data_IF_239912209272
#
_entry.id   IF_239912209272
#
_cell.length_a   1.000
_cell.length_b   1.000
_cell.length_c   1.000
_cell.angle_alpha   90.00
_cell.angle_beta   90.00
_cell.angle_gamma   90.00
#
_symmetry.space_group_name_H-M   'P 1'
#
loop_
_entity.id
_entity.type
_entity.pdbx_description
1 polymer ?
#
# COMPACT_ATOMS: atom_id res chain seq x y z
N UNK A 1 20.54 15.23 -26.86
CA UNK A 1 21.31 16.37 -26.65
C UNK A 1 20.31 17.07 -26.31
N UNK A 2 20.17 17.91 -24.52
CA UNK A 2 19.41 19.03 -24.04
C UNK A 2 19.43 20.27 -24.92
N UNK A 3 18.39 20.83 -25.83
CA UNK A 3 18.85 22.17 -26.68
C UNK A 3 19.05 23.34 -25.69
N UNK A 4 20.03 24.14 -26.55
CA UNK A 4 20.72 25.12 -25.47
C UNK A 4 19.95 26.20 -25.10
N UNK A 5 19.92 26.41 -23.71
CA UNK A 5 18.75 27.10 -23.14
C UNK A 5 17.72 26.27 -21.98
N UNK A 6 17.72 24.93 -22.26
CA UNK A 6 16.01 24.07 -21.96
C UNK A 6 16.38 23.94 -20.43
N UNK A 7 17.72 23.91 -20.04
CA UNK A 7 17.65 23.61 -18.48
C UNK A 7 17.51 24.81 -17.45
N UNK A 8 17.98 25.88 -17.94
CA UNK A 8 17.74 27.36 -17.35
C UNK A 8 15.99 27.22 -17.39
N UNK A 9 15.16 26.64 -18.58
CA UNK A 9 13.54 27.14 -19.07
C UNK A 9 12.93 26.55 -17.92
N UNK A 10 13.55 25.20 -17.94
CA UNK A 10 13.19 23.88 -16.77
C UNK A 10 13.04 25.01 -15.38
N UNK A 11 14.45 25.51 -14.98
CA UNK A 11 14.17 26.33 -14.06
C UNK A 11 13.74 27.50 -13.87
N UNK A 12 13.14 27.96 -15.09
CA UNK A 12 11.98 29.30 -15.17
C UNK A 12 10.59 28.71 -14.26
N UNK A 13 10.40 27.26 -15.36
CA UNK A 13 9.18 27.00 -14.86
C UNK A 13 8.80 26.21 -13.24
N UNK A 14 10.09 25.89 -12.67
CA UNK A 14 9.72 25.74 -11.41
C UNK A 14 9.75 26.69 -10.48
N UNK A 15 10.36 28.24 -10.78
CA UNK A 15 10.34 29.10 -9.98
C UNK A 15 9.11 29.90 -10.28
N UNK A 16 8.45 29.64 -11.49
CA UNK A 16 6.98 30.43 -11.69
C UNK A 16 5.98 29.45 -10.86
N UNK A 17 6.26 27.97 -10.81
CA UNK A 17 5.27 27.59 -10.04
C UNK A 17 5.23 27.76 -8.51
N UNK A 18 6.60 27.67 -7.98
CA UNK A 18 6.46 27.85 -6.46
C UNK A 18 5.91 29.39 -6.10
N UNK A 19 6.12 30.05 -6.63
CA UNK A 19 5.45 31.56 -6.64
C UNK A 19 4.42 31.06 -6.76
N UNK A 20 3.61 30.85 -7.60
CA UNK A 20 1.87 30.57 -8.03
C UNK A 20 1.70 29.84 -6.60
N UNK A 21 2.16 28.85 -6.12
CA UNK A 21 1.97 28.26 -5.17
C UNK A 21 1.48 29.02 -3.88
N UNK A 22 2.56 30.01 -3.60
CA UNK A 22 3.07 31.13 -2.91
C UNK A 22 1.73 32.04 -2.64
N UNK A 23 1.23 32.39 -3.56
CA UNK A 23 0.30 33.17 -4.32
C UNK A 23 -1.16 32.50 -4.11
N UNK A 24 -1.72 31.69 -3.87
CA UNK A 24 -2.89 30.86 -3.79
C UNK A 24 -2.96 30.61 -2.05
N UNK A 25 -1.56 30.51 -1.50
CA UNK A 25 -1.62 29.64 -0.05
C UNK A 25 -2.03 31.09 0.64
N UNK A 26 -3.58 31.35 1.60
CA UNK A 26 -4.00 31.70 2.09
C UNK A 26 -2.81 32.11 3.58
N UNK A 27 -1.97 31.43 3.97
CA UNK A 27 -1.23 31.66 4.68
C UNK A 27 -0.10 32.27 4.38
N UNK A 28 0.86 31.97 3.46
CA UNK A 28 1.85 32.24 2.82
C UNK A 28 1.56 33.82 2.82
N UNK A 29 2.65 35.34 3.01
CA UNK A 29 2.68 36.73 3.12
C UNK A 29 3.36 36.73 1.53
N UNK A 30 2.56 37.33 0.34
CA UNK A 30 2.78 37.16 -1.12
C UNK A 30 4.24 37.86 -1.50
N UNK A 31 4.38 38.69 -0.12
CA UNK A 31 6.04 39.16 -0.44
C UNK A 31 6.67 37.96 -0.99
N UNK A 32 6.60 36.82 -0.32
CA UNK A 32 7.53 35.53 -0.57
C UNK A 32 7.61 34.76 -1.64
N UNK A 33 6.38 35.16 -2.66
CA UNK A 33 6.82 34.83 -3.94
C UNK A 33 7.63 35.79 -5.13
N UNK A 34 8.12 36.89 -4.50
CA UNK A 34 8.42 37.96 -5.03
C UNK A 34 10.20 37.47 -5.58
N UNK A 35 10.86 36.88 -4.78
CA UNK A 35 12.41 36.38 -5.08
C UNK A 35 12.01 35.14 -6.16
N UNK A 36 10.74 34.18 -6.17
CA UNK A 36 10.81 33.26 -6.90
C UNK A 36 9.89 33.85 -8.59
N UNK A 37 9.75 35.21 -8.32
CA UNK A 37 8.74 35.48 -10.04
C UNK A 37 9.90 36.08 -10.36
N UNK A 38 11.69 36.75 -9.49
CA UNK A 38 12.95 37.30 -9.77
C UNK A 38 13.39 36.29 -10.31
N UNK A 39 13.73 34.90 -9.77
CA UNK A 39 14.01 33.75 -9.82
C UNK A 39 13.57 33.13 -11.67
N UNK A 40 12.40 33.48 -11.76
CA UNK A 40 11.47 32.81 -12.81
C UNK A 40 12.34 34.39 -14.65
N UNK A 41 12.75 35.40 -13.70
CA UNK A 41 12.93 36.00 -15.00
C UNK A 41 14.32 36.48 -15.32
N UNK A 42 15.13 35.81 -14.39
CA UNK A 42 16.40 35.43 -14.45
C UNK A 42 17.13 34.54 -14.92
N UNK A 43 16.18 33.26 -15.02
CA UNK A 43 16.19 31.99 -15.88
C UNK A 43 15.89 31.97 -16.90
N UNK A 44 14.55 32.79 -17.26
CA UNK A 44 14.15 33.28 -18.87
C UNK A 44 15.58 33.82 -19.63
N UNK A 45 16.20 34.82 -18.85
CA UNK A 45 16.88 35.96 -19.51
C UNK A 45 17.81 34.79 -19.69
N UNK A 46 18.30 33.90 -19.16
CA UNK A 46 19.64 33.05 -18.71
C UNK A 46 19.48 31.92 -20.15
N UNK A 47 18.05 31.48 -20.60
CA UNK A 47 17.42 30.66 -21.58
C UNK A 47 17.63 31.49 -22.60
N UNK A 48 17.20 32.45 -22.54
CA UNK A 48 17.49 33.49 -24.03
C UNK A 48 18.65 33.63 -24.62
N UNK A 49 19.69 33.70 -23.85
CA UNK A 49 20.61 34.26 -23.88
C UNK A 49 21.77 32.59 -24.44
N UNK A 50 21.30 31.81 -24.03
CA UNK A 50 21.82 30.57 -24.40
C UNK A 50 20.98 30.06 -25.55
N UNK A 51 20.03 30.39 -26.05
CA UNK A 51 19.02 30.03 -27.50
C UNK A 51 19.58 31.32 -28.23
N UNK A 52 20.22 32.05 -27.96
CA UNK A 52 20.63 33.12 -29.01
C UNK A 52 19.01 34.39 -29.37
N UNK A 53 17.61 34.26 -28.28
CA UNK A 53 17.01 34.78 -28.70
C UNK A 53 16.56 36.21 -27.80
N UNK A 54 15.95 37.16 -28.23
CA UNK A 54 16.22 38.71 -27.68
C UNK A 54 17.05 39.24 -27.88
N UNK A 55 17.33 40.26 -26.82
CA UNK A 55 18.70 40.55 -26.84
C UNK A 55 19.91 40.10 -25.83
N UNK A 56 20.78 39.13 -26.79
CA UNK A 56 21.08 38.14 -25.68
C UNK A 56 22.65 38.34 -24.97
N UNK A 57 22.77 39.42 -25.08
CA UNK A 57 24.13 40.65 -24.35
C UNK A 57 23.46 41.72 -23.55
N UNK A 58 22.12 41.32 -23.48
CA UNK A 58 21.01 42.27 -22.31
C UNK A 58 21.56 42.22 -20.83
N UNK A 59 21.99 42.95 -20.15
CA UNK A 59 22.18 43.24 -18.44
C UNK A 59 21.09 42.54 -17.67
N UNK A 60 20.12 42.58 -18.18
CA UNK A 60 18.59 42.77 -17.29
C UNK A 60 17.41 42.21 -17.79
N UNK A 61 16.51 41.32 -17.47
CA UNK A 61 15.46 40.73 -18.39
C UNK A 61 14.52 41.92 -19.23
N UNK A 62 14.53 43.03 -18.47
CA UNK A 62 13.96 43.99 -19.37
C UNK A 62 14.47 44.49 -20.65
N UNK A 63 15.84 44.79 -20.85
CA UNK A 63 16.58 44.70 -21.69
C UNK A 63 16.59 43.93 -22.83
N UNK A 64 16.63 42.43 -22.26
CA UNK A 64 16.24 41.18 -22.82
C UNK A 64 14.91 41.16 -24.44
N UNK A 65 13.89 42.00 -23.81
CA UNK A 65 12.97 41.55 -23.96
C UNK A 65 12.90 42.69 -24.99
N UNK A 66 13.43 43.64 -25.08
CA UNK A 66 14.33 44.59 -26.58
C UNK A 66 14.58 44.22 -27.43
N UNK A 67 15.04 43.20 -27.24
CA UNK A 67 15.39 42.07 -28.80
C UNK A 67 14.10 41.40 -29.32
N UNK A 68 14.39 41.16 -30.37
CA UNK A 68 13.10 40.24 -31.39
C UNK A 68 13.14 38.74 -30.86
N UNK A 69 11.96 38.70 -30.23
CA UNK A 69 11.60 37.22 -29.65
C UNK A 69 10.60 36.41 -30.58
N UNK A 70 10.64 35.43 -31.25
CA UNK A 70 9.83 35.10 -32.15
C UNK A 70 8.23 34.09 -31.24
N UNK A 71 7.51 35.17 -31.71
CA UNK A 71 5.98 35.01 -31.21
C UNK A 71 5.47 36.01 -30.03
N UNK A 72 6.33 36.73 -29.61
CA UNK A 72 5.53 38.18 -29.34
C UNK A 72 6.04 39.31 -29.87
N UNK A 73 5.17 39.91 -30.03
CA UNK A 73 5.24 41.33 -31.22
C UNK A 73 5.49 42.60 -29.66
N UNK A 74 5.89 44.08 -30.76
CA UNK A 74 6.55 44.77 -29.76
C UNK A 74 5.94 45.23 -28.12
N UNK A 75 5.15 45.42 -28.90
CA UNK A 75 3.38 45.96 -27.33
C UNK A 75 3.46 44.54 -26.25
N UNK A 76 3.36 43.16 -26.69
CA UNK A 76 3.63 42.60 -25.68
C UNK A 76 4.75 42.39 -25.40
N UNK A 77 5.87 42.75 -25.39
CA UNK A 77 7.65 42.73 -25.00
C UNK A 77 7.49 44.00 -23.83
N UNK A 78 6.86 44.97 -24.34
CA UNK A 78 7.56 46.44 -23.61
C UNK A 78 6.10 46.36 -22.23
N UNK A 79 5.34 45.68 -22.60
CA UNK A 79 4.27 45.07 -21.25
C UNK A 79 4.92 44.11 -20.34
N UNK A 80 5.61 42.79 -21.13
CA UNK A 80 6.55 42.24 -20.18
C UNK A 80 7.49 42.97 -19.34
N UNK A 81 8.23 43.54 -19.83
CA UNK A 81 9.37 44.54 -19.33
C UNK A 81 8.87 45.66 -18.26
N UNK A 82 7.52 46.14 -19.09
CA UNK A 82 6.98 46.76 -17.76
C UNK A 82 6.81 46.06 -16.13
N UNK A 83 6.25 44.82 -16.32
CA UNK A 83 6.00 43.64 -15.68
C UNK A 83 7.42 43.03 -14.94
N UNK A 84 7.98 43.32 -15.49
CA UNK A 84 9.45 43.13 -14.76
C UNK A 84 9.75 44.29 -13.93
N UNK A 85 9.66 45.38 -14.34
CA UNK A 85 10.21 46.78 -13.46
C UNK A 85 9.61 46.73 -12.47
N UNK A 86 8.12 46.84 -12.51
CA UNK A 86 7.11 46.52 -11.54
C UNK A 86 6.84 45.57 -10.64
N UNK A 87 8.14 44.93 -10.68
CA UNK A 87 8.11 43.52 -9.50
C UNK A 87 8.19 44.01 -8.27
N UNK A 88 8.25 44.08 -6.95
CA UNK A 88 8.28 44.54 -5.85
C UNK A 88 7.76 43.95 -4.64
N UNK A 89 8.57 43.40 -3.39
CA UNK A 89 7.86 42.85 -2.63
C UNK A 89 6.28 43.67 -1.71
N UNK A 90 6.62 44.93 -2.40
CA UNK A 90 5.23 46.01 -1.86
C UNK A 90 3.90 45.71 -2.57
N UNK A 91 4.34 45.42 -3.63
CA UNK A 91 3.49 45.41 -4.56
C UNK A 91 1.99 44.57 -3.86
N UNK A 92 0.79 44.90 -4.24
CA UNK A 92 -0.52 43.80 -3.57
C UNK A 92 -0.23 42.97 -4.46
N UNK A 93 -0.76 41.57 -3.83
CA UNK A 93 -1.04 40.31 -4.26
C UNK A 93 -2.08 40.49 -5.61
N UNK A 94 -2.82 41.26 -5.86
CA UNK A 94 -3.35 41.49 -7.33
C UNK A 94 -2.51 41.48 -8.53
N UNK A 95 -1.58 42.44 -8.09
CA UNK A 95 -0.49 42.97 -9.07
C UNK A 95 0.45 41.95 -8.73
N UNK A 96 0.64 40.84 -8.05
CA UNK A 96 1.89 39.78 -8.21
C UNK A 96 1.15 38.43 -9.04
N UNK A 97 -0.38 38.59 -8.75
CA UNK A 97 -0.75 37.59 -9.63
C UNK A 97 -0.89 37.93 -10.99
N UNK A 98 -1.23 39.10 -11.38
CA UNK A 98 -1.12 39.72 -12.78
C UNK A 98 0.08 39.13 -13.31
N UNK A 99 1.73 39.57 -12.84
CA UNK A 99 2.77 39.46 -13.15
C UNK A 99 3.06 37.72 -13.19
N UNK A 100 2.54 36.71 -12.19
CA UNK A 100 2.83 35.44 -12.57
C UNK A 100 1.79 34.93 -13.87
N UNK A 101 0.41 35.52 -14.33
CA UNK A 101 -0.09 35.61 -15.38
C UNK A 101 0.71 35.46 -16.46
N UNK A 102 1.42 36.65 -16.26
CA UNK A 102 1.85 37.09 -17.53
C UNK A 102 3.79 36.51 -17.76
N UNK A 103 4.34 35.98 -16.55
CA UNK A 103 5.26 35.16 -16.61
C UNK A 103 4.65 33.71 -17.40
N UNK A 104 3.90 33.19 -17.41
CA UNK A 104 3.32 32.18 -17.65
C UNK A 104 2.69 31.97 -19.23
N UNK A 105 2.36 33.41 -19.73
CA UNK A 105 2.50 33.30 -20.81
C UNK A 105 3.64 33.28 -21.57
N UNK A 106 4.59 34.31 -20.81
CA UNK A 106 5.84 33.98 -21.87
C UNK A 106 6.64 33.16 -21.81
N UNK A 107 6.21 32.23 -20.61
CA UNK A 107 7.14 30.36 -20.53
C UNK A 107 6.39 29.52 -21.70
N UNK A 108 4.91 29.69 -21.90
CA UNK A 108 4.24 28.77 -22.46
C UNK A 108 4.70 29.28 -24.13
N UNK A 109 5.18 30.64 -24.24
CA UNK A 109 5.40 30.89 -25.73
C UNK A 109 6.62 30.71 -26.23
N UNK A 110 7.58 30.95 -25.02
CA UNK A 110 9.11 30.55 -25.49
C UNK A 110 9.37 28.81 -25.50
N UNK A 111 8.57 27.99 -24.79
CA UNK A 111 8.89 26.55 -24.41
C UNK A 111 8.58 26.01 -26.11
N UNK A 112 7.94 26.29 -26.70
CA UNK A 112 7.90 25.67 -28.48
C UNK A 112 9.47 26.08 -28.78
N UNK A 113 10.18 27.08 -28.61
CA UNK A 113 10.62 27.77 -29.42
C UNK A 113 12.35 26.96 -29.02
N UNK A 114 12.34 27.19 -27.48
CA UNK A 114 13.57 26.69 -26.94
C UNK A 114 14.07 25.56 -26.36
N UNK A 115 12.39 24.95 -26.61
CA UNK A 115 12.39 23.37 -26.11
C UNK A 115 12.09 22.07 -26.49
N UNK A 116 12.29 22.26 -28.00
CA UNK A 116 11.69 21.90 -29.08
C UNK A 116 10.62 20.37 -28.97
N UNK A 117 9.50 20.40 -29.27
CA UNK A 117 8.17 19.96 -29.20
C UNK A 117 7.35 20.19 -27.44
N UNK A 118 6.20 20.58 -27.35
CA UNK A 118 5.55 20.71 -26.20
C UNK A 118 6.27 19.72 -25.28
N UNK A 119 6.24 20.10 -23.45
CA UNK A 119 6.27 19.69 -22.60
C UNK A 119 5.25 18.04 -22.18
N UNK A 120 3.97 18.79 -23.18
CA UNK A 120 2.93 17.32 -22.87
C UNK A 120 3.20 16.50 -23.42
N UNK A 121 4.12 16.06 -24.27
CA UNK A 121 4.51 14.77 -25.31
C UNK A 121 5.55 14.06 -24.35
N UNK A 122 6.40 14.87 -23.34
CA UNK A 122 6.78 13.91 -22.50
C UNK A 122 6.43 13.67 -21.24
N UNK A 123 5.62 13.93 -20.70
CA UNK A 123 4.70 13.91 -19.48
C UNK A 123 4.20 12.76 -20.08
N UNK A 124 3.29 12.98 -21.11
CA UNK A 124 2.51 12.06 -21.22
C UNK A 124 3.09 10.72 -22.37
N UNK A 125 4.13 10.18 -22.79
CA UNK A 125 5.55 9.17 -22.98
C UNK A 125 5.24 8.70 -21.50
N UNK A 126 5.91 9.39 -20.31
CA UNK A 126 6.27 8.57 -19.01
C UNK A 126 4.61 8.36 -18.70
N UNK A 127 3.61 8.74 -18.52
CA UNK A 127 2.27 8.12 -18.27
C UNK A 127 1.80 6.81 -18.84
N UNK A 128 1.58 7.02 -20.46
CA UNK A 128 1.41 5.94 -21.22
C UNK A 128 2.21 4.40 -20.89
N UNK A 129 3.62 4.80 -20.43
CA UNK A 129 4.61 3.99 -20.52
C UNK A 129 4.40 3.25 -19.21
N UNK A 130 4.01 4.06 -18.16
CA UNK A 130 3.16 3.60 -16.83
C UNK A 130 1.94 3.04 -16.91
N UNK A 131 0.85 3.60 -17.58
CA UNK A 131 -0.01 2.90 -18.10
C UNK A 131 0.03 1.26 -18.39
N UNK A 132 0.81 1.60 -19.71
CA UNK A 132 1.14 0.31 -20.28
C UNK A 132 1.75 -1.01 -19.63
N UNK A 133 2.98 -1.16 -18.48
CA UNK A 133 3.80 -1.51 -17.64
C UNK A 133 2.30 -1.93 -16.92
N UNK A 134 1.37 -1.32 -16.32
CA UNK A 134 0.34 -1.17 -15.73
C UNK A 134 -0.28 -2.68 -16.13
N UNK A 135 -0.58 -2.55 -17.21
CA UNK A 135 -1.80 -3.05 -17.83
C UNK A 135 -1.01 -4.19 -18.64
N UNK A 136 0.65 -4.70 -18.46
CA UNK A 136 0.86 -6.11 -18.75
C UNK A 136 1.21 -6.71 -17.65
N UNK A 137 1.70 -5.84 -16.63
CA UNK A 137 1.97 -6.65 -14.74
C UNK A 137 0.75 -7.00 -14.01
N UNK A 138 -0.23 -6.24 -14.09
CA UNK A 138 -1.27 -6.57 -13.25
C UNK A 138 -2.60 -8.17 -14.04
N UNK A 139 -2.37 -8.40 -15.14
CA UNK A 139 -2.72 -9.92 -15.15
C UNK A 139 -2.37 -11.05 -14.84
N UNK A 140 -0.60 -10.28 -15.07
CA UNK A 140 0.44 -11.42 -14.53
C UNK A 140 0.18 -11.83 -13.12
N UNK A 141 0.25 -10.40 -12.00
CA UNK A 141 0.24 -10.35 -10.91
C UNK A 141 -0.94 -11.56 -10.47
N UNK A 142 -1.83 -10.94 -11.48
CA UNK A 142 -3.49 -11.94 -10.49
C UNK A 142 -3.38 -13.29 -11.15
N UNK A 143 -2.73 -13.38 -11.86
CA UNK A 143 -2.57 -14.82 -12.55
C UNK A 143 -1.80 -15.64 -11.35
N UNK A 144 -0.45 -15.21 -11.42
CA UNK A 144 0.02 -15.92 -9.90
C UNK A 144 -0.59 -16.00 -8.57
N UNK A 145 -1.41 -14.57 -8.25
CA UNK A 145 -2.16 -14.68 -6.85
C UNK A 145 -3.37 -15.87 -7.35
N UNK A 146 -3.59 -16.25 -8.76
CA UNK A 146 -4.92 -17.02 -8.77
C UNK A 146 -4.03 -18.79 -8.77
N UNK A 147 -3.14 -18.58 -9.65
CA UNK A 147 -2.43 -20.07 -9.62
C UNK A 147 -1.64 -20.39 -8.14
N UNK A 148 -1.21 -19.55 -7.12
CA UNK A 148 -0.35 -20.22 -5.98
C UNK A 148 -1.13 -21.29 -5.46
N UNK A 149 -0.44 -22.11 -5.71
CA UNK A 149 -0.62 -23.59 -4.66
C UNK A 149 -0.46 -23.45 -3.37
N UNK A 150 -1.56 -23.66 -2.38
CA UNK A 150 -1.06 -23.52 -1.37
C UNK A 150 -0.42 -24.60 -0.27
N UNK A 151 1.08 -24.45 -0.06
CA UNK A 151 2.20 -25.26 0.20
C UNK A 151 1.70 -26.48 0.95
N UNK A 152 2.45 -27.37 0.88
CA UNK A 152 2.63 -28.45 2.21
C UNK A 152 1.28 -29.66 1.80
N UNK A 153 1.01 -30.37 2.69
CA UNK A 153 -0.03 -31.71 2.72
C UNK A 153 -0.77 -31.70 3.88
N UNK A 154 -2.05 -32.20 4.13
CA UNK A 154 -2.75 -32.36 5.11
C UNK A 154 -4.38 -31.79 4.74
N UNK A 155 -5.37 -32.52 5.70
CA UNK A 155 -6.66 -31.94 5.84
C UNK A 155 -6.59 -30.62 6.84
N UNK A 156 -5.53 -29.74 7.61
CA UNK A 156 -5.92 -28.51 8.06
C UNK A 156 -5.28 -27.41 7.10
N UNK A 157 -6.18 -26.42 6.73
CA UNK A 157 -5.66 -24.99 6.45
C UNK A 157 -5.21 -24.23 7.40
N UNK A 158 -3.72 -24.27 7.40
CA UNK A 158 -3.12 -23.06 8.70
C UNK A 158 -3.29 -21.91 8.00
N UNK A 159 -3.28 -20.52 8.69
CA UNK A 159 -3.38 -19.58 8.53
C UNK A 159 -2.38 -18.59 9.02
N UNK A 160 -1.53 -18.26 8.93
CA UNK A 160 -0.33 -17.32 9.28
C UNK A 160 -0.32 -16.15 10.00
N UNK A 161 -0.58 -15.60 10.91
CA UNK A 161 -0.54 -14.29 10.63
C UNK A 161 0.37 -13.15 11.43
N UNK A 162 1.43 -12.86 11.03
CA UNK A 162 2.10 -11.45 11.46
C UNK A 162 1.98 -10.73 12.66
N UNK A 163 0.45 -11.13 13.35
CA UNK A 163 0.52 -10.30 14.29
C UNK A 163 -0.73 -11.12 15.24
N UNK A 164 -0.94 -10.52 16.75
CA UNK A 164 -1.42 -11.16 17.42
C UNK A 164 -3.29 -11.70 17.54
N UNK A 165 -3.73 -11.06 16.75
CA UNK A 165 -4.98 -10.51 16.56
C UNK A 165 -5.82 -11.27 15.38
N UNK A 166 -4.98 -12.18 14.78
CA UNK A 166 -5.60 -12.79 13.40
C UNK A 166 -5.69 -11.34 12.05
N UNK A 167 -5.03 -10.44 12.02
CA UNK A 167 -5.15 -9.14 11.52
C UNK A 167 -3.93 -9.33 10.55
N UNK A 168 -4.42 -8.36 9.30
CA UNK A 168 -3.48 -8.74 8.40
C UNK A 168 -3.41 -9.94 7.05
N UNK A 169 -2.98 -9.42 6.11
CA UNK A 169 -2.69 -10.95 5.10
C UNK A 169 -1.76 -11.99 5.35
N UNK A 170 -2.56 -13.21 5.95
CA UNK A 170 -1.97 -14.47 6.07
C UNK A 170 -1.17 -15.08 4.91
N UNK A 171 -0.55 -16.16 5.41
CA UNK A 171 0.43 -17.24 4.85
C UNK A 171 -0.56 -18.30 4.98
N UNK A 172 -1.02 -18.99 4.02
CA UNK A 172 -1.94 -20.54 3.74
C UNK A 172 -1.06 -21.39 3.24
N UNK A 173 -1.19 -22.75 4.52
CA UNK A 173 -0.35 -23.75 4.35
C UNK A 173 -0.78 -24.81 4.67
N UNK A 174 -1.11 -25.74 4.15
CA UNK A 174 -1.53 -27.57 4.66
C UNK A 174 -1.26 -28.15 5.69
N UNK A 175 -1.52 -28.60 6.34
CA UNK A 175 -1.09 -29.16 7.49
C UNK A 175 -1.92 -31.14 8.14
N UNK A 176 -0.69 -31.79 8.66
CA UNK A 176 -1.53 -33.24 8.77
C UNK A 176 -1.94 -33.19 10.28
N UNK A 177 -1.68 -32.31 11.70
CA UNK A 177 -1.93 -31.87 12.07
C UNK A 177 -1.79 -30.68 13.14
N UNK A 178 -2.22 -30.45 14.37
CA UNK A 178 -2.50 -28.93 14.68
C UNK A 178 -1.66 -29.67 16.08
N UNK A 179 -0.29 -30.24 15.66
CA UNK A 179 0.97 -30.37 17.49
C UNK A 179 2.36 -30.07 16.68
N UNK A 180 2.23 -28.75 17.34
CA UNK A 180 3.93 -27.39 17.12
C UNK A 180 4.54 -27.54 18.27
N UNK A 181 5.56 -27.48 18.40
CA UNK A 181 6.76 -26.83 19.01
C UNK A 181 7.51 -26.36 18.73
N UNK A 182 7.36 -25.39 18.62
CA UNK A 182 8.42 -24.16 17.93
C UNK A 182 9.26 -23.47 18.86
N UNK A 183 9.37 -23.50 19.97
CA UNK A 183 10.56 -23.23 20.97
C UNK A 183 10.52 -21.47 21.02
N UNK A 184 11.49 -21.33 20.32
CA UNK A 184 11.98 -19.27 20.50
C UNK A 184 12.03 -19.35 18.97
N UNK A 185 12.12 -20.33 17.80
CA UNK A 185 11.80 -20.35 16.55
C UNK A 185 10.62 -19.68 15.79
N UNK A 186 11.10 -19.29 14.69
CA UNK A 186 9.56 -18.68 13.88
C UNK A 186 8.63 -19.68 13.26
N UNK A 187 7.57 -19.52 13.63
CA UNK A 187 6.66 -20.94 12.66
C UNK A 187 6.67 -20.58 11.25
N UNK A 188 7.38 -19.89 10.52
CA UNK A 188 7.17 -19.43 9.08
C UNK A 188 8.19 -18.39 8.89
N UNK A 189 8.87 -18.58 7.72
CA UNK A 189 9.74 -17.57 7.43
C UNK A 189 9.59 -16.19 7.00
N UNK A 190 8.27 -15.32 6.65
CA UNK A 190 7.78 -14.58 6.53
C UNK A 190 6.61 -14.28 7.64
N UNK A 191 6.83 -15.23 8.88
CA UNK A 191 6.40 -14.62 10.32
C UNK A 191 7.32 -14.55 11.37
N UNK A 192 6.99 -13.16 12.12
CA UNK A 192 7.94 -13.14 12.78
C UNK A 192 8.20 -14.37 14.48
N UNK A 193 8.98 -14.18 14.98
CA UNK A 193 9.17 -15.47 16.17
C UNK A 193 8.20 -15.56 16.98
N UNK A 194 8.04 -13.97 17.57
CA UNK A 194 7.24 -13.08 18.33
C UNK A 194 5.81 -12.63 17.75
N UNK A 195 5.04 -12.57 18.64
CA UNK A 195 3.77 -11.49 18.46
C UNK A 195 2.98 -12.23 17.32
N UNK A 196 3.08 -13.38 17.02
CA UNK A 196 2.35 -13.79 16.11
C UNK A 196 1.23 -14.71 15.98
N UNK A 197 0.26 -14.57 15.31
CA UNK A 197 -1.25 -16.01 15.29
C UNK A 197 -1.30 -16.86 14.35
N UNK A 198 -1.75 -17.73 14.57
CA UNK A 198 -2.38 -18.77 13.58
C UNK A 198 -4.08 -18.92 13.69
N UNK A 199 -4.34 -19.56 12.69
CA UNK A 199 -5.95 -20.12 12.39
C UNK A 199 -5.66 -21.03 12.01
N UNK A 200 -5.95 -22.47 12.13
CA UNK A 200 -6.11 -23.89 11.97
C UNK A 200 -7.67 -24.22 11.58
N UNK A 201 -8.30 -24.47 10.40
CA UNK A 201 -9.39 -24.68 10.03
C UNK A 201 -9.70 -25.75 8.87
N UNK A 202 -10.44 -26.90 9.43
CA UNK A 202 -10.64 -28.32 9.22
C UNK A 202 -12.70 -28.67 8.99
N UNK A 203 -12.78 -29.98 8.36
CA UNK A 203 -14.13 -30.32 8.89
C UNK A 203 -13.59 -31.79 9.30
N UNK A 204 -14.63 -31.82 10.36
CA UNK A 204 -14.19 -33.11 11.41
C UNK A 204 -16.01 -33.96 10.75
N UNK A 205 -15.27 -34.44 10.62
CA UNK A 205 -16.44 -35.92 9.92
C UNK A 205 -16.53 -36.38 10.94
N UNK A 206 -18.57 -37.11 11.45
CA UNK A 206 -18.38 -37.98 11.93
C UNK A 206 -19.20 -38.96 11.63
N UNK A 207 -18.62 -40.19 11.30
CA UNK A 207 -19.34 -41.24 11.04
C UNK A 207 -20.14 -42.44 11.86
N UNK A 208 -20.67 -41.82 12.66
CA UNK A 208 -21.81 -42.57 13.37
C UNK A 208 -23.08 -42.24 13.16
N UNK A 209 -24.02 -43.69 13.04
CA UNK A 209 -25.30 -43.75 12.63
C UNK A 209 -26.12 -42.68 13.89
N UNK A 210 -25.21 -42.53 14.79
CA UNK A 210 -26.28 -41.82 15.45
C UNK A 210 -25.13 -40.19 16.18
N UNK A 211 -25.83 -38.96 17.32
CA UNK A 211 -25.07 -38.49 17.44
C UNK A 211 -24.04 -38.81 18.53
N UNK A 212 -22.79 -38.64 18.41
CA UNK A 212 -21.61 -38.63 19.35
C UNK A 212 -21.01 -37.85 20.32
N UNK A 213 -20.45 -38.03 21.43
CA UNK A 213 -19.62 -36.77 22.16
C UNK A 213 -18.26 -36.92 21.71
N UNK A 214 -17.69 -35.89 21.48
CA UNK A 214 -16.63 -34.98 21.29
C UNK A 214 -15.72 -34.28 22.40
N UNK A 215 -14.88 -35.24 22.63
CA UNK A 215 -13.87 -34.23 23.69
C UNK A 215 -12.53 -33.95 22.59
N UNK A 216 -12.77 -32.41 22.84
CA UNK A 216 -11.57 -31.95 22.09
C UNK A 216 -10.36 -31.36 23.28
N UNK A 217 -9.45 -31.11 23.17
CA UNK A 217 -8.56 -30.71 24.22
C UNK A 217 -7.15 -29.82 23.55
N UNK A 218 -6.99 -28.69 24.26
CA UNK A 218 -5.59 -27.95 24.00
C UNK A 218 -4.99 -28.20 25.08
N UNK A 219 -3.68 -27.74 24.09
CA UNK A 219 -2.63 -26.97 25.04
C UNK A 219 -1.67 -26.01 24.56
N UNK A 220 -1.72 -25.21 24.75
CA UNK A 220 -0.91 -23.94 24.06
C UNK A 220 0.23 -23.08 25.27
N UNK A 221 0.68 -22.49 24.67
CA UNK A 221 1.38 -21.60 25.13
C UNK A 221 2.18 -20.28 23.88
N UNK A 222 1.30 -18.99 24.31
CA UNK A 222 0.33 -18.73 25.29
C UNK A 222 -1.24 -19.23 24.55
N UNK A 223 -1.84 -18.30 24.17
CA UNK A 223 -3.50 -18.42 24.07
C UNK A 223 -4.16 -18.90 23.28
N UNK A 224 -5.30 -19.72 23.24
CA UNK A 224 -6.16 -20.59 21.98
C UNK A 224 -7.51 -20.54 22.64
N UNK A 225 -7.81 -20.88 21.23
CA UNK A 225 -9.39 -21.10 21.20
C UNK A 225 -9.79 -21.89 19.89
N UNK A 226 -11.43 -23.04 20.70
CA UNK A 226 -11.59 -23.39 20.07
C UNK A 226 -13.10 -23.77 19.58
N UNK A 227 -13.85 -23.64 18.32
CA UNK A 227 -15.07 -23.53 17.49
C UNK A 227 -15.02 -24.56 16.86
N UNK A 228 -16.34 -24.95 17.48
CA UNK A 228 -17.05 -26.09 16.35
C UNK A 228 -18.61 -25.74 15.92
N UNK A 229 -18.61 -25.72 14.55
CA UNK A 229 -19.73 -25.00 13.95
C UNK A 229 -19.65 -23.83 14.40
N UNK A 230 -19.03 -23.01 14.41
CA UNK A 230 -18.92 -21.63 14.77
C UNK A 230 -19.19 -20.86 16.54
N UNK A 231 -19.39 -22.37 17.28
CA UNK A 231 -19.41 -22.19 18.49
C UNK A 231 -18.31 -22.31 18.99
N UNK A 232 -18.44 -20.86 20.24
CA UNK A 232 -17.09 -21.51 21.34
C UNK A 232 -17.09 -22.75 22.21
N UNK A 233 -16.52 -23.64 22.15
CA UNK A 233 -16.18 -25.00 22.62
C UNK A 233 -15.21 -24.46 24.38
N UNK A 234 -13.66 -23.72 23.69
CA UNK A 234 -12.93 -23.23 24.61
C UNK A 234 -12.55 -22.41 24.21
N UNK A 235 -12.67 -21.76 25.51
CA UNK A 235 -11.94 -19.97 24.96
C UNK A 235 -10.62 -19.62 26.20
N UNK A 236 -9.40 -19.83 25.68
CA UNK A 236 -8.30 -19.54 26.43
C UNK A 236 -7.35 -18.24 25.94
N UNK A 237 -8.39 -17.32 25.42
CA UNK A 237 -8.11 -15.67 24.82
C UNK A 237 -7.41 -14.85 26.00
N UNK A 238 -6.36 -14.21 25.37
CA UNK A 238 -6.57 -12.94 26.55
C UNK A 238 -7.91 -12.14 26.11
N UNK A 239 -8.55 -11.49 27.46
CA UNK A 239 -9.48 -10.78 27.00
C UNK A 239 -9.65 -9.54 27.74
N UNK A 240 -8.12 -8.95 28.50
CA UNK A 240 -7.53 -8.07 28.90
C UNK A 240 -5.88 -7.91 29.12
N UNK A 241 -5.13 -7.04 29.01
CA UNK A 241 -3.86 -6.91 28.26
C UNK A 241 -3.03 -7.09 30.00
N UNK A 242 -3.48 -7.71 31.10
CA UNK A 242 -2.72 -7.62 32.39
C UNK A 242 -2.56 -9.40 32.73
N UNK A 243 -3.35 -10.32 32.12
CA UNK A 243 -3.15 -11.42 32.59
C UNK A 243 -2.73 -12.75 31.13
N UNK A 244 -1.17 -13.13 30.69
CA UNK A 244 -1.65 -13.79 29.66
C UNK A 244 -2.52 -15.50 30.31
N UNK A 245 -3.15 -15.91 29.45
CA UNK A 245 -3.95 -16.50 29.71
C UNK A 245 -3.33 -17.44 28.87
N UNK A 246 -3.10 -18.94 29.67
CA UNK A 246 -2.49 -19.99 29.04
C UNK A 246 -3.41 -20.77 28.31
N UNK A 247 -3.55 -21.20 26.60
CA UNK A 247 -5.19 -21.51 25.92
C UNK A 247 -4.84 -23.04 26.15
N UNK A 248 -5.05 -23.86 27.88
CA UNK A 248 -5.46 -24.92 28.17
C UNK A 248 -6.53 -24.97 28.22
N UNK A 249 -7.56 -26.17 27.82
CA UNK A 249 -8.46 -26.82 28.11
C UNK A 249 -8.92 -28.09 27.67
N UNK A 250 -10.27 -28.15 28.39
CA UNK A 250 -10.87 -29.60 27.45
C UNK A 250 -12.84 -28.96 27.24
N UNK A 251 -12.85 -29.26 26.49
CA UNK A 251 -14.69 -29.20 25.87
C UNK A 251 -14.98 -30.59 25.53
N UNK A 252 -16.31 -31.12 26.18
CA UNK A 252 -17.66 -32.11 25.37
C UNK A 252 -18.36 -31.09 24.45
N UNK A 253 -18.80 -31.80 23.40
CA UNK A 253 -19.66 -31.58 22.21
C UNK A 253 -20.20 -32.64 21.97
N UNK A 254 -20.99 -32.52 21.41
CA UNK A 254 -22.16 -33.86 20.96
C UNK A 254 -22.95 -33.57 19.70
N UNK A 255 -21.96 -34.24 18.38
CA UNK A 255 -22.41 -34.21 17.00
C UNK A 255 -23.08 -35.00 16.21
N UNK A 256 -23.67 -34.30 15.55
CA UNK A 256 -24.38 -35.34 14.49
C UNK A 256 -24.01 -35.93 13.24
N UNK A 257 -24.36 -37.19 12.77
CA UNK A 257 -23.38 -37.32 11.51
C UNK A 257 -23.46 -36.38 10.46
N UNK A 258 -22.36 -36.23 9.96
CA UNK A 258 -21.47 -35.50 8.67
C UNK A 258 -20.40 -34.84 9.06
N UNK A 259 -20.29 -33.91 8.59
CA UNK A 259 -19.54 -32.86 8.70
C UNK A 259 -19.71 -31.87 9.54
N UNK A 260 -18.45 -31.42 9.75
CA UNK A 260 -18.53 -29.95 10.97
C UNK A 260 -17.09 -29.17 11.07
N UNK A 261 -17.74 -27.91 11.06
CA UNK A 261 -16.38 -26.79 10.52
C UNK A 261 -15.55 -26.68 12.11
N UNK A 262 -14.36 -27.44 12.52
CA UNK A 262 -13.51 -27.22 13.24
C UNK A 262 -12.63 -26.22 12.92
N UNK A 263 -12.45 -25.09 13.82
CA UNK A 263 -11.78 -23.96 13.99
C UNK A 263 -10.59 -24.02 15.27
N UNK A 264 -9.85 -23.60 15.37
CA UNK A 264 -8.65 -23.69 16.49
C UNK A 264 -7.67 -22.21 16.29
N UNK A 265 -7.59 -21.77 17.09
CA UNK A 265 -6.92 -20.14 16.60
C UNK A 265 -5.49 -19.98 18.19
N UNK A 266 -4.78 -19.44 17.68
CA UNK A 266 -4.09 -19.79 18.63
C UNK A 266 -3.07 -18.45 18.08
N UNK A 267 -2.45 -17.41 19.72
CA UNK A 267 -1.58 -16.62 19.53
C UNK A 267 -0.22 -16.63 20.17
N UNK A 268 0.10 -16.41 19.77
CA UNK A 268 2.11 -16.43 20.44
C UNK A 268 2.28 -14.84 21.00
N UNK A 269 2.50 -14.48 22.59
CA UNK A 269 2.60 -12.90 23.17
C UNK A 269 4.78 -12.45 22.23
N UNK A 270 5.04 -13.65 23.56
CA UNK A 270 6.71 -13.38 23.89
C UNK A 270 7.15 -14.55 24.27
N UNK A 271 8.41 -15.40 23.77
CA UNK A 271 8.80 -16.26 24.28
C UNK A 271 9.07 -17.58 23.82
N UNK A 272 8.63 -18.85 24.56
CA UNK A 272 8.20 -19.91 23.68
C UNK A 272 6.91 -19.89 23.47
N UNK A 273 7.13 -20.70 21.72
CA UNK A 273 5.52 -20.75 21.86
C UNK A 273 5.36 -22.29 21.50
N UNK A 274 4.21 -22.79 21.82
CA UNK A 274 3.78 -23.99 21.47
C UNK A 274 2.23 -24.41 21.33
N UNK A 275 2.11 -25.34 20.53
CA UNK A 275 0.36 -25.58 20.51
C UNK A 275 -0.03 -27.25 20.16
N UNK A 276 -0.58 -27.75 20.70
CA UNK A 276 -1.34 -28.96 20.96
C UNK A 276 -2.97 -28.92 20.40
N UNK A 277 -3.67 -30.19 19.91
CA UNK A 277 -5.10 -30.03 20.07
C UNK A 277 -4.92 -31.93 20.11
N UNK A 278 -5.98 -32.23 20.98
CA UNK A 278 -6.32 -33.54 20.93
C UNK A 278 -7.63 -34.08 20.79
N UNK A 279 -8.23 -35.14 20.89
CA UNK A 279 -9.63 -35.44 20.70
C UNK A 279 -9.82 -36.85 21.08
N UNK A 280 -10.50 -37.06 21.55
CA UNK A 280 -11.12 -38.40 21.99
C UNK A 280 -13.02 -38.50 20.93
N UNK A 281 -13.51 -39.66 20.58
CA UNK A 281 -14.59 -40.02 20.16
C UNK A 281 -15.01 -40.81 20.66
N UNK A 282 -14.55 -41.22 22.10
CA UNK A 282 -15.44 -42.42 22.67
C UNK A 282 -14.98 -42.19 23.86
N UNK A 283 -15.18 -43.69 24.89
CA UNK A 283 -14.59 -43.56 26.16
C UNK A 283 -12.93 -43.51 25.89
N UNK A 284 -12.14 -43.95 24.71
CA UNK A 284 -10.44 -43.43 24.89
C UNK A 284 -9.85 -42.02 25.15
N UNK A 285 -8.54 -42.60 25.35
CA UNK A 285 -8.18 -41.12 26.18
C UNK A 285 -7.94 -40.34 24.63
N UNK A 286 -7.89 -38.74 25.02
CA UNK A 286 -7.33 -37.95 24.13
C UNK A 286 -6.35 -38.11 23.31
N UNK A 287 -6.61 -38.14 21.99
CA UNK A 287 -4.75 -38.63 21.04
C UNK A 287 -4.67 -37.51 20.17
N UNK A 288 -4.09 -37.44 19.16
CA UNK A 288 -3.78 -36.46 17.90
C UNK A 288 -5.31 -36.87 16.81
N UNK A 289 -6.15 -36.19 16.23
CA UNK A 289 -7.31 -36.11 15.43
C UNK A 289 -6.47 -37.12 14.22
N UNK A 290 -7.00 -37.78 14.06
CA UNK A 290 -6.92 -38.89 12.99
C UNK A 290 -7.38 -38.28 11.50
N UNK A 291 -6.38 -38.50 10.38
CA UNK A 291 -6.52 -37.49 9.29
C UNK A 291 -7.54 -38.11 8.25
N UNK A 292 -8.02 -39.50 8.44
CA UNK A 292 -9.52 -40.42 8.03
C UNK A 292 -10.81 -39.65 8.59
N UNK A 293 -10.43 -38.73 9.41
CA UNK A 293 -11.82 -38.51 9.79
C UNK A 293 -11.95 -36.84 9.77
N UNK A 294 -10.72 -36.13 9.16
CA UNK A 294 -10.63 -34.89 8.82
C UNK A 294 -10.77 -34.83 6.75
N UNK A 295 -11.28 -33.48 6.73
CA UNK A 295 -11.58 -33.12 5.34
C UNK A 295 -10.77 -31.74 5.27
N UNK A 296 -10.23 -31.36 4.28
CA UNK A 296 -9.68 -30.38 3.98
C UNK A 296 -10.67 -29.14 3.82
N UNK A 297 -10.77 -27.95 4.30
CA UNK A 297 -11.80 -27.37 4.00
C UNK A 297 -11.54 -26.19 2.49
N UNK A 298 -12.47 -26.22 1.76
CA UNK A 298 -12.46 -25.51 0.60
C UNK A 298 -12.17 -24.32 0.54
N UNK A 299 -12.12 -23.52 -0.62
CA UNK A 299 -12.04 -22.12 -0.47
C UNK A 299 -13.25 -21.70 -0.30
N UNK A 300 -13.24 -20.33 0.50
CA UNK A 300 -14.08 -19.60 1.09
C UNK A 300 -15.75 -19.40 0.02
N UNK A 301 -15.33 -19.71 -1.14
CA UNK A 301 -16.55 -19.54 -2.69
C UNK A 301 -17.15 -21.14 -2.77
N UNK A 302 -16.48 -22.47 -2.39
CA UNK A 302 -16.99 -23.80 -2.48
C UNK A 302 -18.32 -23.65 -1.82
N UNK A 303 -19.63 -23.33 -2.46
CA UNK A 303 -20.97 -23.28 -1.84
C UNK A 303 -21.08 -24.83 -1.33
N UNK A 304 -20.48 -25.81 -1.71
CA UNK A 304 -20.92 -27.47 -1.69
C UNK A 304 -19.88 -27.78 -0.19
N UNK A 305 -18.79 -26.52 -0.37
CA UNK A 305 -18.47 -27.21 1.09
C UNK A 305 -18.90 -26.50 2.54
N UNK A 306 -19.35 -27.58 3.56
CA UNK A 306 -20.51 -26.93 4.72
C UNK A 306 -19.08 -26.60 5.72
N UNK A 307 -17.96 -26.55 5.48
CA UNK A 307 -17.25 -26.03 6.40
C UNK A 307 -16.86 -24.47 5.84
N UNK A 308 -16.96 -24.11 4.04
CA UNK A 308 -16.40 -23.29 4.02
C UNK A 308 -17.27 -21.40 4.56
N UNK A 309 -18.00 -22.03 4.93
CA UNK A 309 -19.03 -20.81 4.87
C UNK A 309 -19.53 -20.69 6.56
N UNK A 310 -18.30 -20.98 7.31
CA UNK A 310 -18.70 -20.56 8.77
C UNK A 310 -17.40 -19.82 9.13
N UNK A 311 -17.83 -18.39 9.37
CA UNK A 311 -17.41 -16.79 10.03
C UNK A 311 -17.72 -17.16 11.11
#
# INVERSE_FOLDING_TARGET
MAQPGWDELCRAADDLHAAELLLEDPLAPARTAVPHLQGFWEAMLAAGRAAQIGAPNAADPGEWLGGEIAGLDARTREQLAAHWRGLSAQAPVAQLERHARAARQLLQTLEPVIGGGPLRTRKRRILWTCVGLLMLFTPLAIYVALTAEIEGEGPWRASYFADRKLEGSPIHQRELSVDHDWGKDAPHEAVPPDKFSVRWDTCLRIDDEQTAPVILQINANDGARVFVNGESLIDGWERDSGTRRRGIGTGEVTLAPGLHHLRVEYYESMGSASMKLAAAFDDNAPGPLSPDRLVYPGDAFDEDDPCAAVE
#
